data_IF_759535988630
#
_entry.id   IF_759535988630
#
_cell.length_a   1.000
_cell.length_b   1.000
_cell.length_c   1.000
_cell.angle_alpha   90.00
_cell.angle_beta   90.00
_cell.angle_gamma   90.00
#
_symmetry.space_group_name_H-M   'P 1'
#
loop_
_entity.id
_entity.type
_entity.pdbx_description
1 polymer ?
#
# COMPACT_ATOMS: atom_id res chain seq x y z
N UNK A 1 -7.85 2.04 -35.71
CA UNK A 1 -7.56 1.39 -34.00
C UNK A 1 -8.36 0.43 -33.97
N UNK A 2 -8.28 -0.80 -33.82
CA UNK A 2 -9.13 -1.81 -33.63
C UNK A 2 -9.23 -2.51 -32.06
N UNK A 3 -9.92 -3.19 -32.17
CA UNK A 3 -9.91 -3.77 -30.15
C UNK A 3 -8.88 -4.56 -29.63
N UNK A 4 -8.37 -5.12 -30.55
CA UNK A 4 -6.88 -5.72 -30.10
C UNK A 4 -5.84 -4.57 -29.65
N UNK A 5 -5.73 -3.53 -30.45
CA UNK A 5 -4.82 -2.71 -29.90
C UNK A 5 -4.99 -1.56 -29.16
N UNK A 6 -6.84 -1.70 -28.82
CA UNK A 6 -6.79 -1.25 -27.08
C UNK A 6 -6.85 -2.09 -26.21
N UNK A 7 -6.47 -3.39 -25.93
CA UNK A 7 -6.10 -4.65 -25.80
C UNK A 7 -4.68 -4.26 -25.12
N UNK A 8 -3.78 -4.29 -26.26
CA UNK A 8 -2.38 -4.19 -25.94
C UNK A 8 -2.14 -2.85 -25.44
N UNK A 9 -2.63 -1.78 -25.78
CA UNK A 9 -2.17 -0.41 -25.05
C UNK A 9 -2.64 -0.98 -23.48
N UNK A 10 -3.44 -1.63 -22.77
CA UNK A 10 -3.92 -1.72 -21.50
C UNK A 10 -3.27 -2.27 -21.12
N UNK A 11 -2.69 -3.06 -21.75
CA UNK A 11 -1.66 -4.45 -20.87
C UNK A 11 -0.44 -3.92 -20.73
N UNK A 12 0.16 -3.28 -21.85
CA UNK A 12 1.15 -2.35 -21.66
C UNK A 12 1.48 -1.36 -20.26
N UNK A 13 0.17 -0.87 -20.21
CA UNK A 13 -0.05 0.11 -18.47
C UNK A 13 0.33 -0.26 -17.84
N UNK A 14 -0.58 -2.22 -17.67
CA UNK A 14 -0.17 -2.65 -16.08
C UNK A 14 0.91 -3.39 -16.04
N UNK A 15 1.61 -3.49 -16.77
CA UNK A 15 2.96 -3.94 -17.12
C UNK A 15 3.96 -2.68 -16.92
N UNK A 16 3.83 -2.17 -17.02
CA UNK A 16 4.59 -0.49 -16.62
C UNK A 16 4.56 -0.16 -15.24
N UNK A 17 3.31 -1.11 -14.49
CA UNK A 17 3.99 -1.13 -12.85
C UNK A 17 4.87 -2.43 -12.78
N UNK A 18 6.05 -2.40 -13.17
CA UNK A 18 7.07 -3.21 -12.86
C UNK A 18 7.39 -3.83 -11.47
N UNK A 19 7.31 -4.56 -11.01
CA UNK A 19 7.54 -4.66 -9.61
C UNK A 19 8.89 -4.07 -9.17
N UNK A 20 9.83 -3.40 -10.35
CA UNK A 20 11.05 -3.48 -10.17
C UNK A 20 10.67 -1.69 -9.90
N UNK A 21 10.04 -1.31 -10.01
CA UNK A 21 9.50 0.60 -9.43
C UNK A 21 8.84 0.45 -8.26
N UNK A 22 8.36 -0.99 -7.52
CA UNK A 22 7.42 -0.76 -6.36
C UNK A 22 8.57 -0.34 -5.20
N UNK A 23 9.98 -0.68 -5.09
CA UNK A 23 10.70 0.00 -4.01
C UNK A 23 10.57 1.50 -3.84
N UNK A 24 10.78 2.20 -5.41
CA UNK A 24 10.68 3.73 -5.57
C UNK A 24 9.34 4.43 -4.48
N UNK A 25 8.22 3.72 -4.82
CA UNK A 25 7.38 4.36 -4.52
C UNK A 25 6.96 4.78 -2.90
N UNK A 26 7.77 3.81 -1.84
CA UNK A 26 8.24 3.57 -0.82
C UNK A 26 9.27 4.70 -0.34
N UNK A 27 8.90 5.36 0.29
CA UNK A 27 10.18 6.41 1.01
C UNK A 27 9.78 6.41 2.46
N UNK A 28 11.14 6.35 3.47
CA UNK A 28 10.63 6.19 4.65
C UNK A 28 10.96 7.94 5.37
N UNK A 29 10.30 8.53 5.82
CA UNK A 29 9.85 9.85 5.96
C UNK A 29 10.77 10.36 7.66
N UNK A 30 11.98 11.09 7.21
CA UNK A 30 12.47 11.27 8.07
C UNK A 30 12.16 11.53 9.76
N UNK A 31 11.16 10.92 9.93
CA UNK A 31 10.56 10.82 11.55
C UNK A 31 10.52 9.40 11.21
N UNK A 32 11.36 9.03 12.62
CA UNK A 32 11.31 7.28 12.78
C UNK A 32 9.64 6.64 12.83
N UNK A 33 9.43 5.59 11.96
CA UNK A 33 8.06 4.78 12.13
C UNK A 33 7.18 5.40 11.48
N UNK A 34 7.49 6.82 10.18
CA UNK A 34 6.65 6.61 9.02
C UNK A 34 7.04 6.09 7.84
N UNK A 35 6.66 5.72 6.88
CA UNK A 35 6.80 5.26 5.87
C UNK A 35 5.50 6.32 4.90
N UNK A 36 6.49 7.00 3.92
CA UNK A 36 6.01 7.60 2.60
C UNK A 36 5.30 6.59 1.56
N UNK A 37 4.36 6.06 1.00
CA UNK A 37 3.72 4.94 0.17
C UNK A 37 3.30 5.81 -1.05
N UNK A 38 3.55 5.88 -2.26
CA UNK A 38 3.15 7.04 -3.66
C UNK A 38 1.73 5.89 -4.07
N UNK A 39 0.84 6.61 -4.09
CA UNK A 39 -0.49 6.17 -4.58
C UNK A 39 -0.30 5.68 -5.66
N UNK A 40 -1.16 4.59 -6.12
CA UNK A 40 -0.72 3.78 -7.50
C UNK A 40 -1.50 4.23 -8.68
N UNK A 41 -2.57 5.36 -8.15
CA UNK A 41 -3.34 6.12 -9.82
C UNK A 41 -3.27 6.99 -9.99
N UNK A 42 -2.16 8.18 -8.60
CA UNK A 42 -1.76 9.23 -9.10
C UNK A 42 -0.29 9.87 -8.42
N UNK A 43 0.63 9.59 -8.95
CA UNK A 43 1.79 10.14 -8.23
C UNK A 43 2.23 10.87 -7.54
N UNK A 44 1.24 11.90 -8.06
CA UNK A 44 1.44 13.26 -6.68
C UNK A 44 1.13 13.05 -5.22
N UNK A 45 0.13 11.75 -5.35
CA UNK A 45 -0.49 11.93 -4.07
C UNK A 45 0.16 10.71 -3.85
N UNK A 46 0.75 10.85 -2.23
CA UNK A 46 1.54 9.95 -1.12
C UNK A 46 0.11 9.51 0.35
N UNK A 47 0.65 8.46 0.46
CA UNK A 47 -0.05 8.05 1.62
C UNK A 47 0.92 7.63 2.81
N UNK A 48 0.56 8.06 3.91
CA UNK A 48 1.78 8.33 5.10
C UNK A 48 1.33 6.99 5.96
N UNK A 49 1.92 5.94 5.86
CA UNK A 49 1.93 4.54 7.00
C UNK A 49 2.79 4.56 8.38
N UNK A 50 1.90 4.86 9.50
CA UNK A 50 2.41 5.23 10.84
C UNK A 50 2.92 3.48 11.41
N UNK A 51 4.05 3.61 11.67
CA UNK A 51 4.33 2.26 12.03
C UNK A 51 5.22 2.78 13.41
N UNK A 52 4.62 1.51 14.79
CA UNK A 52 5.10 1.82 16.38
C UNK A 52 6.00 0.73 16.46
N UNK A 53 7.01 0.94 16.94
CA UNK A 53 7.67 -0.13 16.80
C UNK A 53 8.53 -1.19 15.76
N UNK A 54 7.98 -2.12 15.70
CA UNK A 54 7.70 -3.25 14.49
C UNK A 54 6.55 -3.17 13.94
N UNK A 55 5.46 -2.67 14.41
CA UNK A 55 3.24 -2.89 13.97
C UNK A 55 3.13 -1.68 13.36
N UNK A 56 2.69 -2.08 12.15
CA UNK A 56 1.81 -1.33 11.36
C UNK A 56 0.51 -0.46 12.20
N UNK A 57 0.47 0.83 12.64
CA UNK A 57 -1.06 1.24 13.01
C UNK A 57 -1.39 1.81 12.37
N UNK A 58 -1.51 2.64 11.55
CA UNK A 58 -2.70 3.70 11.02
C UNK A 58 -2.25 3.94 8.82
N UNK A 59 -2.81 4.40 8.30
CA UNK A 59 -2.78 4.73 6.85
C UNK A 59 -3.72 5.78 6.55
N UNK A 60 -3.18 6.98 6.14
CA UNK A 60 -3.71 8.07 5.80
C UNK A 60 -4.69 8.06 4.50
N UNK A 61 -4.68 6.42 3.71
CA UNK A 61 -5.06 6.49 2.51
C UNK A 61 -6.89 6.43 3.18
N UNK A 62 -7.52 6.59 2.16
CA UNK A 62 -9.11 6.62 2.50
C UNK A 62 -9.52 5.12 2.64
N UNK A 63 -9.16 3.79 2.50
CA UNK A 63 -9.49 2.94 2.88
C UNK A 63 -9.66 2.43 4.00
N UNK A 64 -8.37 2.89 4.55
CA UNK A 64 -7.92 2.61 5.90
C UNK A 64 -9.05 3.59 6.72
N UNK A 65 -9.21 4.86 6.58
CA UNK A 65 -10.09 5.57 7.67
C UNK A 65 -11.38 5.04 7.20
N UNK A 66 -11.97 4.60 6.33
CA UNK A 66 -12.87 4.04 6.48
C UNK A 66 -13.54 2.65 6.50
N UNK A 67 -12.25 2.19 6.46
CA UNK A 67 -12.97 0.55 6.81
C UNK A 67 -12.06 0.35 8.30
N UNK A 68 -10.92 1.07 8.48
CA UNK A 68 -10.11 0.50 9.79
C UNK A 68 -9.38 -0.51 9.44
N UNK A 69 -9.22 -1.41 8.44
CA UNK A 69 -8.47 -2.49 7.59
C UNK A 69 -7.74 -2.02 7.07
N UNK A 70 -6.41 -3.17 6.89
CA UNK A 70 -5.32 -3.28 6.38
C UNK A 70 -5.62 -2.82 4.57
N UNK A 71 -5.14 -2.05 4.66
CA UNK A 71 -5.08 -1.62 3.15
C UNK A 71 -3.87 -1.83 2.25
N UNK A 72 -4.10 -1.43 0.46
CA UNK A 72 -2.97 -2.09 -0.32
C UNK A 72 -1.35 -1.36 0.41
N UNK A 73 -1.33 -0.19 0.76
CA UNK A 73 -0.30 0.47 0.97
C UNK A 73 0.80 -0.48 2.67
N UNK A 74 0.05 -0.81 3.32
CA UNK A 74 0.33 -1.31 4.14
C UNK A 74 0.97 -3.17 3.75
N UNK A 75 -0.17 -3.54 2.96
CA UNK A 75 0.57 -4.96 2.49
C UNK A 75 1.99 -4.36 1.56
N UNK A 76 2.18 -3.26 0.53
CA UNK A 76 2.95 -3.14 -0.16
C UNK A 76 4.54 -3.31 1.00
N UNK A 77 4.29 -1.92 1.98
CA UNK A 77 5.55 -1.84 3.01
C UNK A 77 5.61 -3.40 3.67
N UNK A 78 4.37 -4.38 4.19
CA UNK A 78 5.24 -5.48 4.52
C UNK A 78 5.97 -6.03 4.00
N UNK A 79 5.52 -6.22 2.51
CA UNK A 79 6.45 -7.05 1.70
C UNK A 79 7.84 -6.71 1.47
N UNK A 80 7.66 -5.15 1.58
CA UNK A 80 9.47 -4.92 0.98
C UNK A 80 9.71 -4.77 2.26
N UNK A 81 9.36 -4.70 3.50
CA UNK A 81 10.12 -4.69 4.97
C UNK A 81 9.27 -5.75 5.56
N UNK A 82 10.19 -7.30 5.94
CA UNK A 82 9.82 -8.42 6.45
C UNK A 82 10.01 -8.20 7.65
N UNK A 83 10.68 -7.18 8.63
CA UNK A 83 10.81 -6.91 9.78
C UNK A 83 9.91 -5.81 10.15
N UNK A 84 8.66 -5.35 9.63
CA UNK A 84 7.25 -4.94 9.78
C UNK A 84 6.39 -6.18 10.11
N UNK A 85 5.60 -5.99 11.04
CA UNK A 85 4.27 -6.58 11.29
C UNK A 85 3.28 -5.81 11.24
N UNK A 86 2.50 -6.76 10.36
CA UNK A 86 1.01 -6.15 9.77
C UNK A 86 0.40 -5.98 10.56
N UNK A 87 -0.29 -4.46 10.42
CA UNK A 87 -1.75 -4.26 11.34
C UNK A 87 -2.55 -5.50 11.85
N UNK A 88 -2.80 -5.30 12.80
CA UNK A 88 -3.96 -5.94 13.84
C UNK A 88 -5.17 -5.30 13.68
N UNK A 89 -6.15 -5.53 12.59
CA UNK A 89 -7.47 -5.65 12.62
C UNK A 89 -7.83 -5.93 14.19
N UNK A 90 -8.86 -5.20 14.54
CA UNK A 90 -9.35 -5.07 15.89
C UNK A 90 -10.56 -6.34 15.48
N UNK A 91 -10.81 -6.75 14.79
CA UNK A 91 -12.24 -7.94 14.28
C UNK A 91 -11.62 -9.10 14.79
N UNK A 92 -10.60 -9.39 15.96
CA UNK A 92 -10.04 -10.59 16.25
C UNK A 92 -11.20 -10.75 17.34
N UNK A 93 -12.60 -10.36 17.61
CA UNK A 93 -13.40 -10.30 18.75
C UNK A 93 -14.90 -11.22 17.90
N UNK A 94 -14.96 -11.49 17.40
CA UNK A 94 -16.17 -12.45 16.96
C UNK A 94 -15.75 -14.34 17.09
N UNK A 95 -15.72 -14.67 18.20
CA UNK A 95 -16.21 -15.81 18.56
C UNK A 95 -17.86 -16.25 18.00
N UNK A 96 -17.56 -16.96 16.60
CA UNK A 96 -18.83 -17.66 16.91
C UNK A 96 -18.93 -18.41 17.70
N UNK A 97 -19.78 -19.05 18.46
CA UNK A 97 -19.92 -19.87 18.92
C UNK A 97 -20.69 -21.36 18.23
#
# INVERSE_FOLDING_TARGET
MGPEERRRARQIKADQTSLECIPDMITENGTSGVYLVQSFSNIELQHEITVMGKEMKSCTCNDFRYNSITCKHMYLLNRLHAGITPFKDKLQGVRIC
#
